data_IF_001962672956
#
_entry.id   IF_001962672956
#
_cell.length_a   1.000
_cell.length_b   1.000
_cell.length_c   1.000
_cell.angle_alpha   90.00
_cell.angle_beta   90.00
_cell.angle_gamma   90.00
#
_symmetry.space_group_name_H-M   'P 1'
#
loop_
_entity.id
_entity.type
_entity.pdbx_description
1 polymer ?
#
# COMPACT_ATOMS: atom_id res chain seq x y z
N UNK A 1 -12.68 5.70 39.58
CA UNK A 1 -11.85 4.83 39.11
C UNK A 1 -11.62 4.42 37.57
N UNK A 2 -11.40 5.34 36.94
CA UNK A 2 -11.53 4.91 35.18
C UNK A 2 -10.32 5.54 34.90
N UNK A 3 -9.47 4.58 34.59
CA UNK A 3 -8.30 4.16 34.19
C UNK A 3 -8.20 4.54 32.33
N UNK A 4 -7.93 5.90 32.15
CA UNK A 4 -7.15 6.21 31.19
C UNK A 4 -6.24 5.29 30.18
N UNK A 5 -6.45 4.69 29.13
CA UNK A 5 -5.42 4.07 28.28
C UNK A 5 -4.78 5.18 27.56
N UNK A 6 -3.11 5.19 27.31
CA UNK A 6 -2.54 6.11 26.61
C UNK A 6 -2.24 5.40 25.13
N UNK A 7 -2.90 6.37 24.23
CA UNK A 7 -2.77 6.36 22.75
C UNK A 7 -1.81 6.05 22.61
N UNK A 8 -1.15 4.79 21.64
CA UNK A 8 0.17 4.71 21.12
C UNK A 8 0.44 5.55 19.90
N UNK A 9 1.45 6.03 20.15
CA UNK A 9 1.79 6.99 18.86
C UNK A 9 2.35 6.41 17.97
N UNK A 10 1.39 5.64 17.11
CA UNK A 10 2.24 5.51 15.47
C UNK A 10 2.77 6.75 14.85
N UNK A 11 4.00 6.30 14.82
CA UNK A 11 5.13 7.21 14.01
C UNK A 11 4.67 6.81 12.38
N UNK A 12 4.25 7.77 11.61
CA UNK A 12 3.80 7.92 10.79
C UNK A 12 4.80 6.96 9.74
N UNK A 13 4.86 5.73 8.69
CA UNK A 13 6.11 5.18 7.73
C UNK A 13 6.90 6.82 7.00
N UNK A 14 7.92 6.19 7.18
CA UNK A 14 8.71 7.36 6.19
C UNK A 14 8.28 7.35 4.72
N UNK A 15 8.06 8.55 4.12
CA UNK A 15 7.86 9.35 3.04
C UNK A 15 8.18 8.09 1.84
N UNK A 16 7.43 7.50 0.73
CA UNK A 16 8.16 7.17 0.18
C UNK A 16 9.05 7.82 -0.88
N UNK A 17 10.50 7.54 -1.13
CA UNK A 17 11.61 7.49 -1.80
C UNK A 17 11.14 8.61 -2.95
N UNK A 18 11.43 9.86 -3.18
CA UNK A 18 10.87 10.54 -4.18
C UNK A 18 11.38 9.78 -5.90
N UNK A 19 10.40 9.95 -6.63
CA UNK A 19 10.50 9.47 -7.89
C UNK A 19 12.20 9.32 -8.74
N UNK A 20 13.27 10.20 -8.18
CA UNK A 20 14.77 10.54 -8.18
C UNK A 20 15.48 10.32 -8.06
N UNK A 21 15.09 9.93 -5.98
CA UNK A 21 16.01 10.00 -5.36
C UNK A 21 17.18 8.75 -5.83
N UNK A 22 18.75 9.19 -6.62
CA UNK A 22 19.85 8.35 -6.37
C UNK A 22 19.71 7.29 -5.22
N UNK A 23 20.92 6.15 -5.67
CA UNK A 23 21.65 5.71 -4.38
C UNK A 23 22.52 6.78 -3.78
N UNK A 24 23.08 7.64 -4.04
CA UNK A 24 24.03 8.53 -3.48
C UNK A 24 23.02 9.45 -2.74
N UNK A 25 22.07 10.26 -3.02
CA UNK A 25 21.59 10.90 -2.70
C UNK A 25 20.82 10.24 -1.04
N UNK A 26 20.27 9.52 -1.74
CA UNK A 26 19.68 8.43 -0.49
C UNK A 26 20.77 7.95 0.86
N UNK A 27 21.83 7.98 0.20
CA UNK A 27 23.41 8.06 0.99
C UNK A 27 23.62 9.09 1.69
N UNK A 28 23.67 10.24 1.01
CA UNK A 28 24.47 11.46 1.91
C UNK A 28 23.32 11.79 2.64
N UNK A 29 21.62 11.90 2.38
CA UNK A 29 20.88 11.74 3.44
C UNK A 29 21.40 10.80 4.69
N UNK A 30 21.49 9.57 4.39
CA UNK A 30 22.13 8.77 6.12
C UNK A 30 23.17 8.84 6.54
N UNK A 31 24.21 9.90 6.12
CA UNK A 31 24.86 10.33 6.18
C UNK A 31 24.93 11.66 7.35
N UNK A 32 23.68 12.43 7.23
CA UNK A 32 23.56 13.50 7.65
C UNK A 32 22.37 13.42 9.07
N UNK A 33 21.71 12.14 8.89
CA UNK A 33 20.81 11.69 9.60
C UNK A 33 21.11 10.45 10.90
N UNK A 34 22.50 10.01 10.17
CA UNK A 34 22.83 8.77 11.35
C UNK A 34 23.83 9.00 12.34
N UNK A 35 23.91 7.97 13.62
CA UNK A 35 24.84 9.04 14.33
C UNK A 35 26.27 8.41 14.12
N UNK A 36 27.21 8.93 14.62
CA UNK A 36 29.02 8.15 14.47
C UNK A 36 28.84 6.73 14.46
N UNK A 37 28.59 6.15 15.17
CA UNK A 37 28.84 4.43 15.16
C UNK A 37 27.31 3.84 14.36
N UNK A 38 26.55 4.41 13.58
CA UNK A 38 25.99 3.49 13.09
C UNK A 38 25.92 4.20 11.42
N UNK A 39 26.74 5.36 11.42
CA UNK A 39 27.49 5.18 9.70
C UNK A 39 29.00 4.59 9.53
N UNK A 40 29.86 4.67 10.75
CA UNK A 40 30.87 3.65 10.28
C UNK A 40 30.15 2.40 10.32
N UNK A 41 29.47 1.73 10.77
CA UNK A 41 28.59 0.54 10.60
C UNK A 41 28.22 0.30 9.30
N UNK A 42 27.47 1.13 8.67
CA UNK A 42 27.00 1.07 7.20
C UNK A 42 27.82 1.15 6.30
N UNK A 43 28.97 1.53 6.57
CA UNK A 43 30.51 2.33 5.26
C UNK A 43 30.96 0.74 5.71
N UNK A 44 31.08 -0.02 6.75
CA UNK A 44 31.90 -1.60 6.55
C UNK A 44 30.50 -2.68 5.85
N UNK A 45 29.44 -2.28 6.28
CA UNK A 45 28.36 -3.58 5.91
C UNK A 45 28.59 -2.83 4.52
N UNK A 46 28.45 -1.71 3.42
CA UNK A 46 28.63 -1.19 2.27
C UNK A 46 29.84 -1.72 1.37
N UNK A 47 30.76 -2.25 2.46
CA UNK A 47 32.13 -2.67 1.72
C UNK A 47 32.08 -4.03 1.65
N UNK A 48 31.37 -4.44 2.60
CA UNK A 48 31.54 -5.97 2.68
C UNK A 48 30.32 -6.60 1.18
N UNK A 49 29.17 -5.47 1.38
CA UNK A 49 28.33 -5.51 0.07
C UNK A 49 28.87 -5.69 -1.36
N UNK A 50 29.77 -4.36 -1.65
CA UNK A 50 30.91 -4.16 -2.62
C UNK A 50 31.74 -5.06 -3.10
N UNK A 51 32.72 -5.74 -2.15
CA UNK A 51 33.40 -7.12 -2.01
C UNK A 51 32.71 -8.34 -2.73
N UNK A 52 31.30 -8.10 -2.17
CA UNK A 52 30.77 -9.62 -2.58
C UNK A 52 29.96 -9.43 -4.02
N UNK A 53 29.90 -8.64 -4.41
CA UNK A 53 29.18 -7.73 -5.52
C UNK A 53 29.71 -8.58 -6.94
N UNK A 54 28.51 -9.71 -7.41
CA UNK A 54 29.12 -10.57 -8.37
C UNK A 54 29.40 -9.48 -9.85
N UNK A 55 30.03 -10.29 -10.78
CA UNK A 55 29.97 -9.77 -12.27
C UNK A 55 28.51 -9.19 -12.10
N UNK A 56 28.21 -8.02 -12.81
CA UNK A 56 27.36 -7.71 -13.27
C UNK A 56 26.29 -8.84 -13.89
N UNK A 57 24.79 -8.77 -13.77
CA UNK A 57 24.28 -9.96 -14.63
C UNK A 57 24.05 -9.34 -15.89
N UNK A 58 24.23 -9.98 -16.95
CA UNK A 58 24.21 -9.99 -18.04
C UNK A 58 22.83 -10.43 -18.12
N UNK A 59 22.01 -9.57 -19.57
CA UNK A 59 20.68 -9.00 -19.55
C UNK A 59 19.53 -10.49 -19.78
N UNK A 60 20.22 -11.62 -20.23
CA UNK A 60 19.39 -12.97 -20.39
C UNK A 60 19.32 -13.82 -19.13
N UNK A 61 19.25 -13.87 -18.04
CA UNK A 61 19.01 -14.54 -16.74
C UNK A 61 17.40 -15.12 -16.69
N UNK A 62 16.59 -14.88 -17.70
CA UNK A 62 15.02 -14.48 -17.48
C UNK A 62 14.46 -15.46 -17.10
N UNK A 63 14.61 -16.79 -16.53
CA UNK A 63 14.27 -18.07 -16.49
C UNK A 63 14.06 -18.29 -14.80
N UNK A 64 14.92 -18.36 -13.87
CA UNK A 64 14.83 -18.76 -12.71
C UNK A 64 13.77 -17.96 -11.56
N UNK A 65 13.43 -16.96 -11.75
CA UNK A 65 12.19 -16.56 -10.76
C UNK A 65 10.97 -16.64 -10.82
N UNK A 66 10.39 -17.49 -11.89
CA UNK A 66 9.21 -17.91 -12.04
C UNK A 66 8.93 -19.53 -11.25
N UNK A 67 10.37 -19.95 -10.89
CA UNK A 67 10.95 -21.65 -10.20
C UNK A 67 10.39 -21.66 -8.67
N UNK A 68 10.57 -20.14 -8.33
CA UNK A 68 11.20 -20.31 -6.71
C UNK A 68 9.67 -20.47 -6.02
N UNK A 69 8.31 -20.17 -6.41
CA UNK A 69 6.62 -19.98 -5.73
C UNK A 69 6.10 -21.32 -6.04
N UNK A 70 6.79 -22.39 -6.43
CA UNK A 70 5.89 -23.84 -6.66
C UNK A 70 7.05 -24.95 -5.91
N UNK A 71 7.00 -25.14 -4.79
CA UNK A 71 7.81 -27.09 -4.39
C UNK A 71 8.61 -27.57 -3.93
N UNK A 72 9.13 -27.45 -2.60
CA UNK A 72 9.85 -28.05 -1.96
C UNK A 72 10.49 -29.63 -2.89
N UNK A 73 12.10 -29.78 -2.66
CA UNK A 73 12.74 -30.52 -2.21
C UNK A 73 14.19 -30.44 -2.75
N UNK A 74 14.88 -30.93 -2.31
CA UNK A 74 16.14 -31.32 -1.89
C UNK A 74 17.27 -29.69 -2.00
N UNK A 75 17.74 -29.51 -0.41
CA UNK A 75 18.67 -28.88 -0.31
C UNK A 75 20.14 -29.23 -1.05
N UNK A 76 20.90 -27.62 -1.30
CA UNK A 76 22.09 -27.38 -1.61
C UNK A 76 23.15 -27.54 -0.63
N UNK A 77 24.07 -28.15 -0.27
CA UNK A 77 24.89 -27.88 1.31
C UNK A 77 24.81 -26.37 1.59
N UNK A 78 24.65 -26.38 2.75
CA UNK A 78 24.53 -24.75 3.40
C UNK A 78 25.32 -23.85 2.80
N UNK A 79 24.80 -23.03 2.12
CA UNK A 79 25.53 -21.73 1.30
C UNK A 79 25.78 -21.17 2.03
N UNK A 80 27.27 -20.74 3.00
CA UNK A 80 27.51 -19.80 3.48
C UNK A 80 26.92 -18.81 3.28
N UNK A 81 26.24 -17.96 4.13
CA UNK A 81 25.13 -17.10 3.78
C UNK A 81 26.71 -15.69 3.40
N UNK A 82 26.69 -14.97 2.50
CA UNK A 82 27.73 -13.67 2.13
C UNK A 82 27.40 -12.81 3.75
N UNK A 83 28.08 -12.48 4.17
CA UNK A 83 28.32 -11.02 4.83
C UNK A 83 27.45 -10.58 5.00
N UNK A 84 27.18 -10.04 3.82
CA UNK A 84 26.42 -8.55 3.47
C UNK A 84 25.00 -8.97 3.77
N UNK A 85 24.38 -10.32 3.49
CA UNK A 85 22.90 -10.44 3.97
C UNK A 85 22.79 -10.95 5.23
N UNK A 86 24.00 -10.75 6.53
CA UNK A 86 23.80 -10.79 7.45
C UNK A 86 23.57 -8.94 8.08
N UNK A 87 24.36 -8.32 7.39
CA UNK A 87 24.16 -6.75 7.51
C UNK A 87 22.81 -6.17 7.29
N UNK A 88 22.43 -7.32 5.59
CA UNK A 88 20.87 -6.77 5.53
C UNK A 88 19.63 -6.90 6.35
N UNK A 89 20.24 -8.26 7.93
CA UNK A 89 19.41 -8.19 8.15
C UNK A 89 19.46 -7.46 9.63
N UNK A 90 20.61 -6.84 9.73
CA UNK A 90 20.99 -6.19 10.92
C UNK A 90 20.88 -4.93 11.47
N UNK A 91 20.16 -4.27 10.16
CA UNK A 91 20.27 -3.12 9.66
C UNK A 91 19.39 -2.13 10.28
N UNK A 92 18.28 -3.04 10.80
CA UNK A 92 17.16 -2.27 11.65
C UNK A 92 17.73 -2.19 13.35
N UNK A 93 18.65 -2.95 13.81
CA UNK A 93 19.12 -2.51 14.84
C UNK A 93 20.40 -1.84 15.10
N UNK A 94 21.02 -1.62 14.43
CA UNK A 94 22.45 -0.73 13.90
C UNK A 94 22.22 0.74 13.26
N UNK A 95 20.80 0.87 13.06
CA UNK A 95 20.24 2.43 11.88
C UNK A 95 19.38 2.63 12.85
N UNK A 96 18.31 2.02 13.30
CA UNK A 96 16.99 1.89 13.64
C UNK A 96 16.02 1.74 12.94
N UNK A 97 14.42 1.98 13.32
CA UNK A 97 13.64 1.44 12.68
C UNK A 97 13.61 2.54 11.34
N UNK A 98 13.90 3.81 11.96
CA UNK A 98 13.39 5.30 10.57
C UNK A 98 14.71 4.94 9.72
N UNK A 99 15.52 4.54 9.44
CA UNK A 99 16.58 4.64 8.73
C UNK A 99 17.29 2.92 7.84
N UNK A 100 16.57 2.25 8.70
CA UNK A 100 16.74 0.44 8.07
C UNK A 100 16.55 0.33 7.16
N UNK A 101 15.30 0.77 5.98
CA UNK A 101 14.97 0.56 5.02
C UNK A 101 15.96 1.18 3.97
N UNK A 102 15.91 2.49 3.91
CA UNK A 102 17.28 3.17 3.16
C UNK A 102 18.76 2.53 3.29
N UNK A 103 19.08 2.26 4.87
CA UNK A 103 19.90 1.24 4.76
C UNK A 103 20.34 -0.26 4.42
N UNK A 104 19.26 -0.87 3.73
CA UNK A 104 18.87 -2.20 3.17
C UNK A 104 18.62 -1.84 1.54
N UNK A 105 18.14 -1.05 1.22
CA UNK A 105 18.07 -0.48 -0.14
C UNK A 105 19.65 -0.21 -0.91
N UNK A 106 20.68 0.47 -0.12
CA UNK A 106 21.75 0.85 -0.15
C UNK A 106 22.38 -0.87 -0.20
N UNK A 107 22.26 -1.04 0.58
CA UNK A 107 23.35 -2.46 1.03
C UNK A 107 22.56 -3.66 -0.43
N UNK A 108 21.55 -3.73 -0.89
CA UNK A 108 21.19 -4.50 -2.19
C UNK A 108 21.31 -3.98 -3.34
N UNK A 109 21.44 -2.72 -2.95
CA UNK A 109 22.08 -1.72 -4.26
C UNK A 109 23.77 -2.09 -4.97
N UNK A 110 24.59 -1.42 -3.44
CA UNK A 110 25.95 -2.09 -3.75
C UNK A 110 26.65 -3.68 -3.93
N UNK A 111 25.04 -4.63 -3.63
CA UNK A 111 25.63 -6.16 -3.55
C UNK A 111 25.44 -6.57 -4.88
N UNK A 112 24.13 -5.55 -5.87
CA UNK A 112 23.91 -6.24 -7.03
C UNK A 112 23.64 -7.33 -6.66
N UNK A 113 22.68 -8.07 -6.01
CA UNK A 113 22.44 -9.73 -5.95
C UNK A 113 21.80 -9.90 -7.39
N UNK A 114 22.22 -11.66 -7.63
CA UNK A 114 21.10 -11.74 -8.54
C UNK A 114 19.86 -11.99 -8.22
N UNK A 115 19.05 -12.22 -9.05
CA UNK A 115 17.49 -11.94 -8.78
C UNK A 115 16.61 -13.26 -7.78
N UNK A 116 17.41 -14.32 -8.22
CA UNK A 116 17.05 -15.46 -7.14
C UNK A 116 17.22 -15.50 -5.78
N UNK A 117 18.54 -14.45 -5.79
CA UNK A 117 19.14 -13.98 -4.45
C UNK A 117 17.62 -12.97 -3.34
N UNK A 118 17.37 -12.12 -4.54
CA UNK A 118 16.35 -10.91 -4.12
C UNK A 118 15.08 -11.61 -3.69
N UNK A 119 14.67 -12.35 -4.82
CA UNK A 119 13.34 -13.12 -4.50
C UNK A 119 13.11 -13.46 -3.02
N UNK A 120 15.21 -14.91 -2.73
CA UNK A 120 14.79 -15.34 -1.72
C UNK A 120 14.35 -14.59 -0.42
N UNK A 121 15.43 -13.27 -0.32
CA UNK A 121 15.43 -12.41 0.73
C UNK A 121 14.10 -11.70 0.77
N UNK A 122 12.81 -11.64 -0.14
CA UNK A 122 12.07 -11.16 0.52
C UNK A 122 10.80 -12.47 0.58
N UNK A 123 10.99 -13.55 0.50
CA UNK A 123 10.22 -14.80 0.43
C UNK A 123 10.65 -14.99 1.56
N UNK A 124 11.59 -15.25 2.44
CA UNK A 124 11.97 -15.72 3.79
C UNK A 124 12.19 -14.25 4.81
N UNK A 125 12.20 -13.06 4.46
CA UNK A 125 12.08 -11.53 4.98
C UNK A 125 11.16 -11.16 5.62
N UNK A 126 11.10 -10.72 7.13
CA UNK A 126 10.24 -9.99 7.61
C UNK A 126 9.53 -9.26 7.09
N UNK A 127 8.52 -8.57 7.18
CA UNK A 127 7.76 -7.51 6.80
C UNK A 127 8.61 -6.37 6.57
N UNK A 128 9.37 -5.89 7.41
CA UNK A 128 10.58 -4.70 7.39
C UNK A 128 11.53 -5.10 5.98
N UNK A 129 12.09 -6.51 5.92
CA UNK A 129 12.90 -6.67 5.09
C UNK A 129 12.00 -7.01 3.89
N UNK A 130 11.23 -7.17 3.51
CA UNK A 130 10.84 -7.34 2.38
C UNK A 130 10.18 -6.47 1.45
N UNK A 131 9.93 -4.93 2.75
CA UNK A 131 9.49 -3.49 2.30
C UNK A 131 10.62 -3.29 1.87
N UNK A 132 12.00 -3.38 2.07
CA UNK A 132 13.30 -2.75 1.76
C UNK A 132 13.22 -3.48 0.35
N UNK A 133 13.22 -5.03 0.65
CA UNK A 133 13.45 -5.71 -0.87
C UNK A 133 12.53 -4.33 -2.13
N UNK A 134 11.47 -4.61 -1.49
CA UNK A 134 10.30 -4.15 -3.04
C UNK A 134 10.56 -2.35 -2.93
N UNK A 135 11.15 -1.29 -1.91
CA UNK A 135 11.73 -0.20 -2.36
C UNK A 135 12.93 -0.29 -2.99
N UNK A 136 13.56 -1.25 -3.03
CA UNK A 136 15.36 -1.16 -3.62
C UNK A 136 14.93 -1.89 -5.12
N UNK A 137 13.67 -2.57 -5.78
CA UNK A 137 13.65 -2.80 -7.34
C UNK A 137 14.43 -1.75 -7.89
N UNK A 138 13.47 -0.44 -7.79
CA UNK A 138 13.89 0.71 -8.79
C UNK A 138 15.70 0.76 -9.29
N UNK A 139 16.63 0.40 -8.12
CA UNK A 139 17.87 0.19 -8.21
C UNK A 139 18.72 -0.72 -8.68
N UNK A 140 18.23 -2.20 -8.77
CA UNK A 140 18.39 -3.66 -8.97
C UNK A 140 18.01 -3.70 -10.14
N UNK A 141 16.90 -3.28 -10.98
CA UNK A 141 17.05 -4.00 -12.58
C UNK A 141 15.96 -2.71 -12.97
N UNK A 142 16.00 -2.50 -14.43
CA UNK A 142 14.88 -1.78 -15.17
C UNK A 142 14.18 -3.03 -16.12
N UNK A 143 14.32 -4.41 -15.42
CA UNK A 143 13.12 -4.99 -16.05
C UNK A 143 12.19 -5.82 -15.52
N UNK A 144 11.36 -6.40 -15.92
CA UNK A 144 9.72 -6.76 -15.22
C UNK A 144 10.09 -8.29 -14.17
N UNK A 145 11.08 -8.62 -14.16
CA UNK A 145 11.97 -9.34 -13.62
C UNK A 145 11.26 -9.89 -12.37
N UNK A 146 11.59 -9.14 -11.14
CA UNK A 146 10.57 -8.81 -9.99
C UNK A 146 9.31 -8.72 -9.88
N UNK A 147 8.56 -8.58 -10.86
CA UNK A 147 7.26 -8.14 -10.91
C UNK A 147 6.45 -9.19 -10.14
N UNK A 148 6.80 -10.64 -10.05
CA UNK A 148 6.12 -11.45 -8.80
C UNK A 148 6.10 -10.66 -7.53
N UNK A 149 7.22 -10.25 -7.12
CA UNK A 149 7.61 -9.51 -5.90
C UNK A 149 6.31 -8.46 -5.54
N UNK A 150 6.21 -8.27 -6.55
CA UNK A 150 5.32 -7.00 -6.55
C UNK A 150 3.98 -7.33 -6.29
N UNK A 151 2.89 -8.02 -6.89
CA UNK A 151 2.27 -9.06 -7.10
C UNK A 151 1.79 -9.56 -5.76
N UNK A 152 2.73 -10.89 -5.19
CA UNK A 152 2.29 -11.44 -4.27
C UNK A 152 2.33 -10.32 -3.03
N UNK A 153 3.05 -8.65 -2.77
CA UNK A 153 3.16 -8.00 -2.20
C UNK A 153 1.30 -7.25 -2.09
N UNK A 154 1.10 -7.38 -3.29
CA UNK A 154 -0.06 -7.31 -3.42
C UNK A 154 -1.25 -7.49 -3.18
N UNK A 155 -1.45 -8.98 -2.79
CA UNK A 155 -1.99 -9.85 -2.54
C UNK A 155 -2.46 -9.71 -0.83
N UNK A 156 -1.20 -9.46 -0.12
CA UNK A 156 -1.27 -9.27 1.12
C UNK A 156 -2.21 -8.56 1.71
N UNK A 157 -2.28 -8.30 3.06
CA UNK A 157 -3.55 -7.20 3.41
C UNK A 157 -2.57 -5.95 4.58
N UNK A 158 -1.22 -6.36 4.36
CA UNK A 158 0.01 -5.59 4.91
C UNK A 158 0.08 -4.03 4.31
N UNK A 159 -0.65 -2.72 5.19
CA UNK A 159 -0.69 -1.96 3.94
C UNK A 159 0.83 -1.40 4.26
N UNK A 160 1.84 -1.51 4.66
CA UNK A 160 3.28 -1.40 4.70
C UNK A 160 3.83 -1.80 3.43
N UNK A 161 3.82 -3.04 3.31
CA UNK A 161 4.20 -3.72 1.72
C UNK A 161 3.02 -3.45 0.84
N UNK A 162 1.95 -3.31 1.05
CA UNK A 162 1.33 -2.39 -0.01
C UNK A 162 1.92 -1.40 -0.64
N UNK A 163 2.12 -0.63 0.67
CA UNK A 163 2.75 0.64 0.32
C UNK A 163 3.88 0.60 -0.28
N UNK A 164 4.60 0.53 -0.05
CA UNK A 164 6.19 -0.39 -0.81
C UNK A 164 5.96 -0.82 -1.77
N UNK A 165 5.13 -1.95 -2.57
CA UNK A 165 4.28 -2.48 -3.82
C UNK A 165 4.56 -1.58 -4.75
N UNK A 166 3.60 -0.52 -4.16
CA UNK A 166 2.72 0.52 -5.69
C UNK A 166 3.92 1.52 -5.51
N UNK A 167 4.95 1.40 -5.26
CA UNK A 167 6.60 2.59 -5.73
C UNK A 167 7.22 2.62 -6.99
N UNK A 168 8.14 3.32 -7.27
CA UNK A 168 8.09 3.72 -9.13
C UNK A 168 8.47 2.41 -9.92
N UNK A 169 8.88 1.01 -9.05
CA UNK A 169 8.93 -0.28 -10.47
C UNK A 169 7.49 -0.88 -10.45
N UNK A 170 6.30 -0.75 -9.73
CA UNK A 170 5.21 -0.98 -9.77
C UNK A 170 4.19 -0.11 -11.15
N UNK A 171 5.02 1.24 -11.07
CA UNK A 171 4.80 2.34 -12.12
C UNK A 171 4.93 1.98 -13.28
N UNK A 172 6.45 1.19 -13.59
CA UNK A 172 6.84 1.24 -14.70
C UNK A 172 6.70 0.00 -14.93
N UNK A 173 6.21 -1.07 -14.42
CA UNK A 173 6.29 -2.41 -15.00
C UNK A 173 4.23 -3.17 -14.48
N UNK A 174 3.97 -2.47 -14.06
CA UNK A 174 2.50 -3.47 -13.78
C UNK A 174 1.74 -3.29 -15.19
N UNK A 175 1.15 -3.80 -15.71
CA UNK A 175 0.15 -3.53 -17.03
C UNK A 175 -1.41 -2.57 -16.37
N UNK A 176 -2.40 -2.20 -16.90
CA UNK A 176 -3.04 -1.48 -16.74
C UNK A 176 -4.25 -1.77 -15.23
N UNK A 177 -4.21 -2.90 -16.03
CA UNK A 177 -5.24 -3.66 -15.00
C UNK A 177 -4.83 -4.03 -13.81
N UNK A 178 -3.61 -4.52 -13.58
CA UNK A 178 -3.39 -4.49 -12.41
C UNK A 178 -2.75 -3.48 -11.72
N UNK A 179 -2.37 -2.50 -12.29
CA UNK A 179 -2.47 -1.08 -11.61
C UNK A 179 -3.20 -0.50 -11.22
N UNK A 180 -4.39 -0.71 -12.01
CA UNK A 180 -5.93 0.06 -11.25
C UNK A 180 -5.99 -0.41 -10.31
N UNK A 181 -6.30 -1.85 -10.18
CA UNK A 181 -6.50 -2.86 -9.26
C UNK A 181 -5.34 -2.43 -7.38
N UNK A 182 -4.17 -2.14 -8.15
CA UNK A 182 -3.13 -1.61 -6.84
C UNK A 182 -3.81 -0.47 -6.24
N UNK A 183 -4.53 0.82 -6.96
CA UNK A 183 -5.41 1.60 -6.64
C UNK A 183 -6.19 1.09 -5.98
N UNK A 184 -6.99 0.61 -6.32
CA UNK A 184 -8.50 0.58 -5.52
C UNK A 184 -8.36 -0.40 -3.77
N UNK A 185 -7.23 -1.06 -4.06
CA UNK A 185 -6.58 -2.11 -3.01
C UNK A 185 -5.98 -1.23 -1.58
N UNK A 186 -5.49 -0.03 -2.37
CA UNK A 186 -4.82 1.34 -2.00
C UNK A 186 -6.62 2.10 -1.05
N UNK A 187 -6.76 1.84 -1.69
CA UNK A 187 -8.21 2.28 -1.30
C UNK A 187 -8.96 1.82 -0.14
N UNK A 188 -8.87 0.42 -0.19
CA UNK A 188 -10.03 -0.82 0.59
C UNK A 188 -9.09 -0.79 1.56
N UNK A 189 -7.74 -0.74 1.50
CA UNK A 189 -6.92 -1.10 2.74
C UNK A 189 -6.84 0.19 3.74
N UNK A 190 -7.00 1.39 3.28
CA UNK A 190 -6.61 2.77 4.04
C UNK A 190 -4.88 2.71 3.59
N UNK A 191 -4.00 2.69 2.55
CA UNK A 191 -2.99 3.08 2.26
C UNK A 191 -3.39 4.39 1.51
N UNK A 192 -2.55 5.39 1.74
CA UNK A 192 -2.81 6.59 0.66
C UNK A 192 -2.15 6.82 -0.23
N UNK A 193 -3.07 7.20 -1.31
CA UNK A 193 -2.83 6.86 -2.74
C UNK A 193 -1.67 8.15 -2.90
N UNK A 194 -1.13 8.86 -2.29
CA UNK A 194 0.29 9.40 -2.50
C UNK A 194 1.73 8.47 -2.52
N UNK A 195 0.90 7.19 -1.87
CA UNK A 195 2.40 6.64 -1.75
C UNK A 195 2.06 5.44 -3.29
N UNK A 196 0.84 6.21 -3.97
CA UNK A 196 1.10 5.34 -5.40
C UNK A 196 1.95 5.84 -7.10
N UNK A 197 3.41 5.42 -7.00
CA UNK A 197 3.94 6.48 -7.55
C UNK A 197 3.52 6.90 -9.15
N UNK A 198 3.93 7.76 -9.47
CA UNK A 198 3.37 8.14 -11.17
C UNK A 198 1.58 8.38 -11.66
N UNK A 199 1.15 8.82 -10.22
CA UNK A 199 -0.80 8.43 -9.85
C UNK A 199 -0.91 9.64 -10.94
N UNK A 200 -0.70 11.04 -10.84
CA UNK A 200 -1.26 11.18 -11.92
C UNK A 200 -0.97 11.54 -13.68
N UNK A 201 0.25 11.08 -13.63
CA UNK A 201 0.47 10.26 -15.12
C UNK A 201 -0.78 9.19 -15.31
N UNK A 202 -0.19 8.19 -14.98
CA UNK A 202 -1.19 6.97 -14.95
C UNK A 202 -2.53 7.14 -14.67
N UNK A 203 -3.10 7.95 -13.78
CA UNK A 203 -4.55 8.50 -13.66
C UNK A 203 -4.80 8.77 -14.83
N UNK A 204 -4.30 9.83 -15.54
CA UNK A 204 -4.32 10.89 -16.81
C UNK A 204 -5.50 10.27 -17.69
N UNK A 205 -6.93 10.47 -17.82
CA UNK A 205 -7.96 10.46 -19.11
C UNK A 205 -8.23 8.66 -18.80
N UNK A 206 -7.99 8.15 -17.61
CA UNK A 206 -8.46 6.82 -17.17
C UNK A 206 -9.73 6.36 -16.93
N UNK A 207 -10.41 6.39 -18.12
CA UNK A 207 -11.57 6.01 -17.80
C UNK A 207 -12.52 4.36 -16.73
N UNK A 208 -11.72 3.86 -17.44
CA UNK A 208 -12.18 2.50 -16.85
C UNK A 208 -11.75 2.55 -14.99
N UNK A 209 -10.61 3.30 -14.88
CA UNK A 209 -10.58 3.27 -13.41
C UNK A 209 -11.12 4.85 -13.19
N UNK A 210 -11.64 5.43 -13.55
CA UNK A 210 -13.17 6.61 -13.15
C UNK A 210 -14.11 5.78 -13.16
N UNK A 211 -14.58 4.77 -13.58
CA UNK A 211 -15.71 3.83 -13.65
C UNK A 211 -15.53 2.82 -12.73
N UNK A 212 -14.59 2.57 -11.93
CA UNK A 212 -14.22 1.76 -11.05
C UNK A 212 -14.27 2.19 -9.44
N UNK A 213 -14.19 3.38 -9.53
CA UNK A 213 -13.98 3.87 -8.17
C UNK A 213 -15.38 4.56 -8.40
N UNK A 214 -16.38 4.70 -9.18
CA UNK A 214 -17.63 5.50 -9.07
C UNK A 214 -18.44 4.01 -8.67
N UNK A 215 -18.09 2.73 -8.86
CA UNK A 215 -18.89 1.44 -8.52
C UNK A 215 -18.47 1.45 -6.46
N UNK A 216 -17.10 1.33 -7.17
CA UNK A 216 -16.76 1.17 -5.07
C UNK A 216 -17.26 2.71 -4.11
N UNK A 217 -17.13 3.62 -4.93
CA UNK A 217 -18.32 4.86 -3.86
C UNK A 217 -19.50 4.53 -3.49
N UNK A 218 -20.13 3.94 -4.84
CA UNK A 218 -22.07 3.43 -4.51
C UNK A 218 -21.91 1.81 -3.60
N UNK A 219 -21.06 1.61 -3.78
CA UNK A 219 -20.88 -0.01 -2.72
C UNK A 219 -20.74 0.38 -1.77
N UNK A 220 -19.53 1.71 -1.20
CA UNK A 220 -19.74 2.35 0.00
C UNK A 220 -20.73 2.62 0.58
N UNK A 221 -20.99 3.74 -0.29
CA UNK A 221 -22.66 4.43 0.38
C UNK A 221 -23.62 3.40 0.42
N UNK A 222 -24.41 2.27 0.04
CA UNK A 222 -24.89 1.46 -0.38
C UNK A 222 -24.93 0.34 1.29
N UNK A 223 -23.40 0.06 1.53
CA UNK A 223 -23.26 -0.36 2.78
C UNK A 223 -23.30 0.56 3.97
N UNK A 224 -23.41 1.58 3.91
CA UNK A 224 -23.68 2.76 5.00
C UNK A 224 -22.30 2.97 5.50
N UNK A 225 -20.86 2.50 4.38
CA UNK A 225 -19.96 3.32 4.79
C UNK A 225 -19.39 4.41 4.09
N UNK A 226 -18.30 4.92 4.92
CA UNK A 226 -17.82 6.55 3.91
C UNK A 226 -17.06 5.86 3.29
N UNK A 227 -16.68 6.89 2.17
CA UNK A 227 -16.21 6.88 1.15
C UNK A 227 -14.91 7.54 1.23
N UNK A 228 -13.55 6.81 1.09
CA UNK A 228 -12.37 7.62 1.13
C UNK A 228 -12.09 8.94 0.86
N UNK A 229 -11.71 10.09 1.63
CA UNK A 229 -11.26 11.18 0.80
C UNK A 229 -10.29 11.22 -0.86
N UNK A 230 -9.09 10.49 -0.39
CA UNK A 230 -8.45 10.19 -1.61
C UNK A 230 -8.86 9.66 -3.09
N UNK A 231 -9.73 8.67 -2.93
CA UNK A 231 -10.75 8.41 -3.69
C UNK A 231 -11.05 9.71 -4.71
N UNK A 232 -11.63 10.91 -4.24
CA UNK A 232 -12.09 12.34 -5.16
C UNK A 232 -10.48 12.83 -5.46
N UNK A 233 -9.70 12.66 -4.89
CA UNK A 233 -8.20 13.03 -5.56
C UNK A 233 -7.68 12.33 -6.35
N UNK A 234 -8.07 10.76 -6.60
CA UNK A 234 -8.06 9.76 -8.10
C UNK A 234 -8.51 10.05 -9.14
N UNK A 235 -10.26 10.02 -8.63
CA UNK A 235 -11.42 10.53 -9.38
C UNK A 235 -10.85 11.63 -10.46
N UNK A 236 -10.14 13.04 -9.56
CA UNK A 236 -9.81 14.12 -10.35
C UNK A 236 -9.26 14.29 -11.22
N UNK A 237 -8.21 13.41 -10.83
CA UNK A 237 -6.60 12.55 -11.91
C UNK A 237 -7.08 12.31 -13.21
N UNK A 238 -8.27 11.41 -12.93
CA UNK A 238 -8.49 10.39 -14.17
C UNK A 238 -9.28 11.56 -15.47
N UNK A 239 -9.71 13.05 -14.84
CA UNK A 239 -10.48 13.60 -15.84
C UNK A 239 -11.80 13.74 -15.23
N UNK A 240 -12.63 12.72 -14.87
CA UNK A 240 -13.77 11.99 -14.34
C UNK A 240 -14.76 13.22 -14.14
N UNK A 241 -14.22 14.78 -13.14
CA UNK A 241 -14.40 15.95 -12.92
C UNK A 241 -14.70 16.74 -13.51
N UNK A 242 -13.99 16.64 -14.69
CA UNK A 242 -14.06 18.11 -15.61
C UNK A 242 -14.75 17.56 -16.49
N UNK A 243 -16.01 16.81 -16.55
CA UNK A 243 -17.15 16.82 -17.48
C UNK A 243 -18.24 17.17 -17.09
N UNK A 244 -18.49 18.24 -16.27
CA UNK A 244 -19.57 19.11 -16.24
C UNK A 244 -20.11 20.01 -16.87
N UNK A 245 -21.53 19.89 -17.47
CA UNK A 245 -21.76 20.80 -19.48
C UNK A 245 -21.20 21.81 -19.19
N UNK A 246 -20.34 22.64 -19.80
CA UNK A 246 -20.18 23.84 -20.45
C UNK A 246 -21.67 24.70 -20.85
N UNK A 247 -22.51 24.94 -19.98
CA UNK A 247 -23.52 25.65 -20.15
C UNK A 247 -23.35 26.68 -20.88
N UNK A 248 -23.47 26.79 -22.04
CA UNK A 248 -24.00 27.96 -23.34
C UNK A 248 -25.50 27.80 -23.58
N UNK A 249 -25.86 28.31 -22.71
CA UNK A 249 -27.24 28.85 -22.64
C UNK A 249 -27.37 29.97 -21.95
N UNK A 250 -27.68 31.03 -22.98
CA UNK A 250 -27.94 32.49 -23.07
C UNK A 250 -29.74 32.92 -22.09
N UNK A 251 -29.64 33.64 -21.01
CA UNK A 251 -30.60 34.24 -21.14
C UNK A 251 -32.22 33.90 -20.74
N UNK A 252 -32.72 33.37 -19.73
CA UNK A 252 -34.36 34.00 -19.46
C UNK A 252 -34.66 34.07 -17.90
N UNK A 253 -35.08 34.87 -17.56
CA UNK A 253 -35.36 35.42 -16.30
C UNK A 253 -36.49 34.59 -15.55
N UNK A 254 -36.70 34.08 -14.59
CA UNK A 254 -38.30 33.95 -14.42
C UNK A 254 -38.48 34.16 -13.29
N UNK A 255 -39.39 35.25 -13.89
CA UNK A 255 -40.43 36.39 -12.50
C UNK A 255 -41.09 35.43 -11.28
N UNK A 256 -40.71 36.15 -10.21
CA UNK A 256 -41.14 35.69 -8.87
C UNK A 256 -42.86 35.23 -9.14
N UNK A 257 -43.68 34.72 -8.36
CA UNK A 257 -44.40 34.31 -8.07
C UNK A 257 -45.03 35.00 -6.95
N UNK A 258 -46.31 35.78 -6.86
CA UNK A 258 -47.05 36.87 -5.76
C UNK A 258 -47.43 36.03 -4.50
N UNK A 259 -47.36 36.52 -3.81
CA UNK A 259 -47.85 36.00 -2.49
C UNK A 259 -49.44 35.53 -2.45
N UNK A 260 -49.60 34.32 -1.23
CA UNK A 260 -50.38 33.51 -1.28
C UNK A 260 -51.80 34.31 -0.84
N UNK A 261 -52.96 33.74 -1.37
CA UNK A 261 -53.68 34.49 -0.70
C UNK A 261 -54.49 33.24 0.40
N UNK A 262 -55.29 33.92 1.89
CA UNK A 262 -55.26 33.32 2.78
C UNK A 262 -57.02 32.34 3.09
N UNK A 263 -56.46 31.21 3.68
CA UNK A 263 -57.33 30.28 4.49
C UNK A 263 -58.80 29.73 3.87
N UNK A 264 -58.74 28.71 4.57
CA UNK A 264 -60.10 27.71 4.92
C UNK A 264 -59.51 26.36 5.63
N UNK A 265 -60.18 26.07 6.90
CA UNK A 265 -59.77 25.44 8.08
C UNK A 265 -60.88 23.79 7.87
N UNK A 266 -59.81 22.87 8.35
CA UNK A 266 -60.33 21.79 8.94
C UNK A 266 -60.88 20.59 8.23
N UNK A 267 -60.70 19.27 8.75
CA UNK A 267 -60.67 18.89 9.94
C UNK A 267 -59.32 17.88 10.17
N UNK A 268 -58.80 17.49 11.21
CA UNK A 268 -58.14 16.42 11.88
C UNK A 268 -58.66 14.99 11.52
N UNK A 269 -57.31 14.24 11.57
CA UNK A 269 -57.93 12.69 10.86
C UNK A 269 -56.70 11.93 12.71
N UNK A 270 -57.53 10.99 13.27
CA UNK A 270 -57.04 10.21 14.48
C UNK A 270 -56.12 9.86 14.78
N UNK A 271 -55.60 9.84 15.80
CA UNK A 271 -54.05 8.94 16.27
C UNK A 271 -54.51 7.18 16.02
N UNK A 272 -53.52 6.76 15.39
CA UNK A 272 -53.12 4.93 15.73
C UNK A 272 -53.33 4.43 16.99
N UNK A 273 -54.34 3.39 17.04
CA UNK A 273 -54.43 2.50 18.34
C UNK A 273 -53.39 1.15 18.67
N UNK A 274 -53.24 1.58 19.89
CA UNK A 274 -52.62 0.65 20.82
C UNK A 274 -52.96 -0.99 20.66
N UNK A 275 -51.78 -1.35 20.38
CA UNK A 275 -51.66 -3.02 19.99
C UNK A 275 -50.84 -3.89 20.58
N UNK A 276 -50.94 -4.13 21.96
CA UNK A 276 -50.28 -5.04 22.80
C UNK A 276 -49.04 -5.89 22.14
N UNK A 277 -48.51 -6.18 22.94
CA UNK A 277 -46.92 -7.12 23.10
C UNK A 277 -47.36 -8.84 23.21
N UNK A 278 -46.44 -9.17 22.31
CA UNK A 278 -46.32 -10.22 22.84
C UNK A 278 -44.84 -11.18 22.92
N UNK A 279 -44.50 -11.60 24.37
CA UNK A 279 -43.98 -12.67 24.62
C UNK A 279 -42.12 -12.45 24.51
N UNK A 280 -41.25 -12.38 25.55
CA UNK A 280 -40.71 -13.10 26.41
C UNK A 280 -39.56 -14.10 25.73
N UNK A 281 -38.98 -14.34 24.63
CA UNK A 281 -38.14 -15.81 24.78
C UNK A 281 -37.20 -16.00 25.73
N UNK A 282 -37.75 -17.07 26.44
CA UNK A 282 -36.73 -17.92 27.37
C UNK A 282 -35.38 -18.09 26.98
N UNK A 283 -34.14 -18.25 28.10
CA UNK A 283 -32.95 -17.98 28.08
C UNK A 283 -32.70 -19.87 27.88
N UNK A 284 -32.25 -20.58 26.38
CA UNK A 284 -31.80 -21.91 26.45
C UNK A 284 -30.38 -21.74 26.84
N UNK A 285 -30.56 -22.95 28.36
CA UNK A 285 -29.10 -23.69 28.84
C UNK A 285 -28.52 -24.43 27.62
N UNK A 286 -27.46 -24.39 27.59
CA UNK A 286 -25.95 -25.27 26.75
C UNK A 286 -26.03 -26.06 27.66
N UNK A 287 -25.61 -27.44 27.46
CA UNK A 287 -25.59 -28.65 28.32
C UNK A 287 -23.68 -28.61 28.26
N UNK A 288 -23.25 -28.73 29.65
CA UNK A 288 -21.76 -28.93 29.93
C UNK A 288 -21.03 -30.00 28.98
N UNK A 289 -20.27 -29.67 28.34
CA UNK A 289 -19.08 -30.64 27.81
C UNK A 289 -18.59 -31.09 29.23
N UNK A 290 -18.37 -32.29 29.02
CA UNK A 290 -17.85 -33.32 29.99
C UNK A 290 -16.54 -33.73 29.78
N UNK A 291 -15.81 -33.43 30.69
CA UNK A 291 -14.19 -33.66 31.05
C UNK A 291 -14.23 -35.80 30.86
N UNK A 292 -12.76 -36.11 30.53
CA UNK A 292 -12.51 -37.29 31.11
C UNK A 292 -12.76 -38.83 30.64
N UNK A 293 -12.05 -39.15 29.62
CA UNK A 293 -10.81 -40.44 29.54
C UNK A 293 -10.41 -40.71 28.41
#
# INVERSE_FOLDING_TARGET
MTASNPAAGTTPPPAPAAPDESAADLRARLDAELAAPAREWLDRALALAEDAAGPAPEADATAAAATAHRGGEAGPAPRRMPAWELRFAEAGRRCGPEHADAARVLLLSAARPAPGTVARLYGQGSAAERRAVLAALPYLTGGPEALPLVEDALRTNDTRLVAAAVGPYAAAHLDAHAWRHAVLKCLFTGVPVAAVAALAERAGGDGELARMLGDYAEERRAAGRAVPADLFEVLRLTGGLTGGPAGTATAQHPAAPGPPPAREAAPAAPPPADQASPGTPTALKAPSTGEES
#
